data_IF_049864853489
#
_entry.id   IF_049864853489
#
_cell.length_a   1.000
_cell.length_b   1.000
_cell.length_c   1.000
_cell.angle_alpha   90.00
_cell.angle_beta   90.00
_cell.angle_gamma   90.00
#
_symmetry.space_group_name_H-M   'P 1'
#
loop_
_entity.id
_entity.type
_entity.pdbx_description
1 polymer ?
#
# COMPACT_ATOMS: atom_id res chain seq x y z
N UNK A 1 6.65 -7.00 12.68
CA UNK A 1 7.09 -8.16 11.60
C UNK A 1 7.18 -7.63 10.27
N UNK A 2 8.78 -7.67 9.79
CA UNK A 2 9.05 -6.67 8.86
C UNK A 2 8.53 -8.23 7.52
N UNK A 3 7.90 -7.77 6.31
CA UNK A 3 7.36 -8.70 5.70
C UNK A 3 8.23 -8.93 4.47
N UNK A 4 8.43 -10.23 4.51
CA UNK A 4 9.33 -11.16 3.81
C UNK A 4 8.88 -11.25 2.34
N UNK A 5 9.72 -10.76 1.79
CA UNK A 5 9.23 -10.48 -0.08
C UNK A 5 10.36 -11.77 -0.84
N UNK A 6 9.48 -12.68 -1.17
CA UNK A 6 10.28 -13.35 -2.10
C UNK A 6 10.34 -13.01 -3.61
N UNK A 7 11.58 -12.42 -4.16
CA UNK A 7 11.59 -12.36 -5.41
C UNK A 7 11.74 -13.52 -6.55
N UNK A 8 10.45 -14.14 -7.35
CA UNK A 8 10.82 -14.33 -8.75
C UNK A 8 9.91 -13.70 -9.68
N UNK A 9 10.38 -13.31 -10.59
CA UNK A 9 9.94 -12.09 -11.59
C UNK A 9 10.28 -12.92 -12.98
N UNK A 10 9.22 -13.72 -13.70
CA UNK A 10 9.87 -13.88 -15.33
C UNK A 10 9.24 -12.99 -15.87
N UNK A 11 9.84 -12.30 -16.55
CA UNK A 11 10.31 -11.32 -17.70
C UNK A 11 9.91 -12.19 -18.85
N UNK A 12 8.89 -12.02 -19.56
CA UNK A 12 8.79 -12.23 -21.16
C UNK A 12 8.57 -10.98 -21.84
N UNK A 13 10.09 -10.96 -22.82
CA UNK A 13 10.47 -9.53 -23.05
C UNK A 13 9.01 -9.62 -24.66
N UNK A 14 8.50 -8.72 -24.59
CA UNK A 14 7.26 -8.91 -26.11
C UNK A 14 8.28 -8.75 -27.34
N UNK A 15 7.81 -9.18 -28.12
CA UNK A 15 8.39 -8.77 -29.74
C UNK A 15 7.70 -7.74 -30.04
N UNK A 16 8.70 -7.35 -30.56
CA UNK A 16 8.98 -6.05 -31.57
C UNK A 16 8.55 -6.70 -33.08
N UNK A 17 7.40 -5.78 -33.10
CA UNK A 17 7.54 -5.87 -34.75
C UNK A 17 7.51 -4.38 -35.50
N UNK A 18 8.47 -4.76 -36.72
CA UNK A 18 8.24 -3.62 -37.61
C UNK A 18 7.42 -3.36 -38.50
N UNK A 19 6.48 -2.31 -38.94
CA UNK A 19 5.72 -1.62 -39.50
C UNK A 19 5.90 -2.12 -40.87
N UNK A 20 5.05 -3.06 -41.50
CA UNK A 20 4.11 -2.93 -42.83
C UNK A 20 4.32 -1.94 -43.77
N UNK A 21 4.78 -1.82 -44.62
CA UNK A 21 4.00 -0.30 -45.18
C UNK A 21 3.28 -0.72 -46.14
N UNK A 22 2.15 -0.35 -45.84
CA UNK A 22 0.78 -0.49 -45.86
C UNK A 22 0.37 1.38 -46.01
N UNK A 23 -0.34 1.39 -47.15
CA UNK A 23 -1.17 2.63 -47.17
C UNK A 23 -2.07 2.94 -46.24
N UNK A 24 -1.62 3.09 -44.93
CA UNK A 24 -3.10 3.42 -43.77
C UNK A 24 -2.54 5.02 -43.30
N UNK A 25 -3.49 5.72 -43.22
CA UNK A 25 -3.62 7.33 -42.96
C UNK A 25 -2.78 7.95 -41.93
N UNK A 26 -1.82 8.49 -41.49
CA UNK A 26 -1.09 8.66 -40.55
C UNK A 26 -1.43 8.47 -39.05
N UNK A 27 -1.43 7.67 -38.58
CA UNK A 27 -1.75 7.44 -37.29
C UNK A 27 -0.47 7.42 -36.48
N UNK A 28 0.05 8.64 -35.53
CA UNK A 28 1.15 8.73 -35.12
C UNK A 28 1.31 7.30 -34.63
N UNK A 29 2.80 6.24 -34.70
CA UNK A 29 3.39 5.31 -34.56
C UNK A 29 3.09 5.35 -32.43
N UNK A 30 2.89 4.61 -32.06
CA UNK A 30 2.47 4.73 -30.32
C UNK A 30 4.51 4.46 -29.83
N UNK A 31 4.32 5.74 -29.00
CA UNK A 31 5.40 5.63 -27.94
C UNK A 31 5.77 5.15 -26.97
N UNK A 32 4.67 4.84 -26.64
CA UNK A 32 4.67 3.95 -24.96
C UNK A 32 4.21 2.38 -25.71
N UNK A 33 4.47 1.48 -24.27
CA UNK A 33 4.08 0.06 -24.50
C UNK A 33 3.26 0.05 -23.54
N UNK A 34 2.38 -1.50 -24.08
CA UNK A 34 1.30 -1.84 -22.98
C UNK A 34 1.70 -2.82 -22.10
N UNK A 35 1.34 -2.36 -21.02
CA UNK A 35 1.49 -3.55 -19.73
C UNK A 35 0.46 -3.99 -19.48
N UNK A 36 0.55 -5.14 -18.93
CA UNK A 36 -0.38 -6.13 -18.19
C UNK A 36 0.17 -6.58 -16.90
N UNK A 37 -0.24 -6.42 -15.35
CA UNK A 37 -0.32 -6.53 -14.08
C UNK A 37 -0.60 -7.78 -13.76
N UNK A 38 0.03 -8.52 -13.06
CA UNK A 38 -1.03 -9.54 -11.87
C UNK A 38 -0.16 -9.14 -10.66
N UNK A 39 -1.11 -9.58 -9.96
CA UNK A 39 -1.06 -9.41 -8.38
C UNK A 39 -1.45 -9.99 -7.57
N UNK A 40 -0.30 -11.50 -6.97
CA UNK A 40 -1.07 -12.38 -6.33
C UNK A 40 -0.21 -12.34 -4.50
N UNK A 41 -1.09 -13.42 -3.79
CA UNK A 41 -0.25 -12.98 -3.01
C UNK A 41 0.74 -14.69 -2.54
N UNK A 42 1.63 -15.62 -1.78
CA UNK A 42 2.59 -16.31 -1.78
C UNK A 42 2.05 -17.22 -1.70
N UNK A 43 0.60 -17.76 -2.05
CA UNK A 43 -0.37 -18.99 -1.99
C UNK A 43 -0.68 -18.63 -3.44
N UNK A 44 -0.37 -17.67 -4.02
CA UNK A 44 -0.67 -17.62 -5.50
C UNK A 44 -2.35 -17.10 -5.72
N UNK A 45 -2.51 -16.81 -4.99
CA UNK A 45 -4.33 -16.18 -4.43
C UNK A 45 -4.56 -15.28 -5.22
N UNK A 46 -4.92 -14.02 -6.08
CA UNK A 46 -5.27 -12.88 -6.45
C UNK A 46 -5.72 -11.76 -5.55
N UNK A 47 -4.93 -10.85 -5.94
CA UNK A 47 -5.15 -9.92 -4.73
C UNK A 47 -5.44 -8.86 -5.12
N UNK A 48 -6.83 -8.22 -4.64
CA UNK A 48 -7.96 -7.42 -5.62
C UNK A 48 -7.49 -6.32 -4.87
N UNK A 49 -7.57 -4.53 -5.25
CA UNK A 49 -7.47 -3.39 -4.55
C UNK A 49 -6.05 -3.02 -4.18
N UNK A 50 -5.52 -3.89 -4.81
CA UNK A 50 -3.66 -3.61 -4.97
C UNK A 50 -3.53 -1.84 -5.89
N UNK A 51 -2.75 -1.05 -5.41
CA UNK A 51 -2.07 -0.20 -6.03
C UNK A 51 -1.18 -0.19 -6.63
N UNK A 52 -0.50 -0.51 -7.47
CA UNK A 52 0.83 -0.89 -7.97
C UNK A 52 1.38 1.05 -8.76
N UNK A 53 2.33 1.37 -8.31
CA UNK A 53 3.13 2.60 -8.57
C UNK A 53 4.74 1.67 -9.68
N UNK A 54 4.17 2.75 -11.21
CA UNK A 54 5.57 2.81 -11.61
C UNK A 54 6.12 4.35 -12.08
N UNK A 55 7.16 4.41 -10.97
CA UNK A 55 7.92 6.06 -11.45
C UNK A 55 8.86 5.66 -12.35
N UNK A 56 9.08 7.03 -13.11
CA UNK A 56 10.03 7.14 -13.86
C UNK A 56 11.17 7.64 -13.75
N UNK A 57 12.07 6.67 -14.24
CA UNK A 57 14.10 6.79 -13.55
C UNK A 57 14.48 8.66 -14.27
N UNK A 58 13.46 9.15 -15.54
CA UNK A 58 13.63 10.10 -16.10
C UNK A 58 13.23 11.65 -15.90
N UNK A 59 12.16 11.44 -14.81
CA UNK A 59 11.76 12.60 -14.26
C UNK A 59 10.11 12.51 -12.99
N UNK A 60 10.74 11.37 -12.47
CA UNK A 60 10.06 11.13 -11.19
C UNK A 60 8.15 10.90 -11.67
N UNK A 61 7.94 11.06 -12.81
CA UNK A 61 6.29 11.29 -13.25
C UNK A 61 5.90 9.40 -12.69
N UNK A 62 4.79 9.48 -12.09
CA UNK A 62 3.93 8.38 -11.88
C UNK A 62 3.25 7.96 -12.27
N UNK A 63 2.74 6.89 -13.03
CA UNK A 63 1.31 6.44 -13.32
C UNK A 63 1.03 4.88 -12.09
N UNK A 64 -0.32 4.89 -12.20
CA UNK A 64 -0.15 3.59 -10.98
C UNK A 64 -1.82 3.17 -11.77
N UNK A 65 -1.95 1.71 -11.85
CA UNK A 65 -3.09 1.10 -11.37
C UNK A 65 -3.74 0.50 -10.02
N UNK A 66 -4.53 -0.17 -9.78
CA UNK A 66 -5.43 -0.41 -9.12
C UNK A 66 -5.59 -1.90 -9.75
N UNK A 67 -5.44 -3.12 -8.84
CA UNK A 67 -6.15 -4.55 -9.58
C UNK A 67 -7.31 -4.42 -8.85
N UNK A 68 -8.54 -5.30 -10.24
CA UNK A 68 -9.38 -5.75 -10.35
C UNK A 68 -9.48 -6.98 -9.68
N UNK A 69 -10.99 -7.57 -9.33
CA UNK A 69 -10.94 -9.19 -8.43
C UNK A 69 -10.37 -10.17 -9.01
N UNK A 70 -9.87 -10.01 -10.17
CA UNK A 70 -9.10 -11.22 -10.49
C UNK A 70 -7.66 -10.46 -10.72
N UNK A 71 -7.31 -9.80 -9.27
CA UNK A 71 -5.78 -9.25 -9.66
C UNK A 71 -5.29 -8.71 -10.46
N UNK A 72 -5.65 -8.02 -11.84
CA UNK A 72 -5.22 -7.80 -12.47
C UNK A 72 -5.87 -5.71 -13.17
N UNK A 73 -4.63 -5.64 -13.71
CA UNK A 73 -5.33 -4.76 -14.25
C UNK A 73 -4.30 -3.95 -15.64
N UNK A 74 -4.68 -3.22 -16.36
CA UNK A 74 -3.57 -2.75 -17.73
C UNK A 74 -3.09 -1.21 -17.84
N UNK A 75 -1.86 -0.82 -18.08
CA UNK A 75 -1.68 0.25 -18.88
C UNK A 75 -0.76 0.61 -19.75
N UNK A 76 -0.61 1.87 -19.97
CA UNK A 76 0.65 2.17 -21.43
C UNK A 76 1.52 3.16 -20.61
N UNK A 77 2.94 2.59 -20.56
CA UNK A 77 4.32 3.62 -20.15
C UNK A 77 4.94 3.91 -21.37
N UNK A 78 5.18 4.95 -21.71
CA UNK A 78 6.56 5.67 -22.52
C UNK A 78 7.72 4.61 -22.60
N UNK A 79 7.85 4.65 -23.82
CA UNK A 79 9.29 3.65 -24.21
C UNK A 79 10.07 4.78 -23.99
N UNK A 80 11.35 4.30 -23.70
CA UNK A 80 12.58 4.29 -23.24
C UNK A 80 13.24 5.02 -22.33
N UNK A 81 12.31 4.29 -21.17
CA UNK A 81 12.54 4.68 -19.84
C UNK A 81 12.73 3.78 -18.79
N UNK A 82 13.23 3.87 -17.98
CA UNK A 82 13.18 2.70 -16.56
C UNK A 82 11.91 3.55 -15.77
N UNK A 83 11.22 2.27 -14.76
CA UNK A 83 10.62 2.52 -14.09
C UNK A 83 10.45 1.33 -12.80
N UNK A 84 10.62 2.39 -11.61
CA UNK A 84 10.57 1.42 -10.60
C UNK A 84 9.11 1.29 -10.10
N UNK A 85 8.96 -0.44 -9.54
CA UNK A 85 7.41 -0.50 -8.95
C UNK A 85 7.37 -0.45 -7.92
N UNK A 86 6.67 -0.20 -7.26
CA UNK A 86 6.27 0.09 -5.80
C UNK A 86 4.82 -0.09 -5.75
N UNK A 87 4.89 -1.45 -4.75
CA UNK A 87 3.24 -1.24 -3.92
C UNK A 87 2.92 -0.50 -3.00
N UNK A 88 1.99 -0.09 -3.14
CA UNK A 88 1.28 0.92 -2.26
C UNK A 88 0.70 0.49 -1.35
N UNK A 89 1.02 0.00 0.14
CA UNK A 89 0.86 0.11 1.43
C UNK A 89 0.07 1.32 2.43
N UNK A 90 -0.29 0.78 3.72
CA UNK A 90 -0.38 2.04 4.43
C UNK A 90 1.02 2.87 5.22
N UNK A 91 1.47 3.63 4.73
CA UNK A 91 2.84 4.58 5.00
C UNK A 91 3.66 4.08 4.82
N UNK A 92 3.67 2.87 3.69
CA UNK A 92 5.22 2.18 3.26
C UNK A 92 4.52 2.29 1.79
N UNK A 93 5.61 2.68 0.71
CA UNK A 93 5.74 2.21 -0.19
C UNK A 93 7.11 0.98 -0.29
N UNK A 94 6.64 0.04 -0.53
CA UNK A 94 8.39 -1.25 -0.95
C UNK A 94 8.26 -1.19 -2.08
N UNK A 95 9.55 -0.94 -2.51
CA UNK A 95 10.07 -0.91 -4.06
C UNK A 95 10.09 -2.75 -4.16
N UNK A 96 9.40 -3.21 -5.24
CA UNK A 96 9.34 -4.38 -5.57
C UNK A 96 10.41 -4.48 -7.23
N UNK A 97 10.56 -4.07 -7.71
CA UNK A 97 11.75 -4.02 -8.88
C UNK A 97 11.80 -2.52 -9.96
N UNK A 98 12.42 -3.09 -11.24
CA UNK A 98 12.26 -2.21 -12.17
C UNK A 98 12.31 -2.43 -13.45
N UNK A 99 10.96 -1.95 -13.71
CA UNK A 99 10.72 -2.23 -15.50
C UNK A 99 11.63 -1.34 -16.40
N UNK A 100 12.53 -2.06 -17.38
CA UNK A 100 13.23 -1.20 -18.36
C UNK A 100 12.69 -1.25 -19.62
N UNK A 101 12.07 -0.44 -20.27
CA UNK A 101 10.74 0.09 -21.65
C UNK A 101 11.84 0.29 -22.45
N UNK A 102 12.93 -0.22 -23.40
CA UNK A 102 13.57 0.68 -24.23
C UNK A 102 12.87 1.24 -25.27
N UNK A 103 13.68 2.10 -25.98
CA UNK A 103 13.05 3.19 -26.97
C UNK A 103 13.27 2.08 -28.25
N UNK A 104 12.22 1.90 -28.46
CA UNK A 104 11.95 1.04 -30.53
C UNK A 104 12.82 1.95 -31.38
N UNK A 105 13.12 1.11 -32.97
CA UNK A 105 13.58 1.61 -33.26
C UNK A 105 13.13 1.98 -34.52
N UNK A 106 13.23 3.55 -35.36
CA UNK A 106 12.68 3.39 -36.86
C UNK A 106 11.51 3.52 -36.44
N UNK A 107 9.95 3.23 -37.07
CA UNK A 107 9.19 3.00 -37.20
C UNK A 107 8.24 1.90 -35.95
N UNK A 108 9.31 0.86 -35.59
CA UNK A 108 9.15 -0.12 -34.60
C UNK A 108 8.19 0.72 -33.28
N UNK A 109 7.21 -0.18 -33.13
CA UNK A 109 6.61 -0.04 -31.95
C UNK A 109 6.14 -1.20 -31.03
N UNK A 110 5.94 -0.86 -29.58
CA UNK A 110 5.10 -2.25 -28.85
C UNK A 110 3.75 -2.77 -29.47
N UNK A 111 3.69 -4.10 -29.79
CA UNK A 111 2.48 -4.32 -29.99
C UNK A 111 1.91 -5.33 -28.75
N UNK A 112 2.93 -6.37 -28.24
CA UNK A 112 2.63 -7.07 -27.17
C UNK A 112 2.80 -6.60 -25.99
N UNK A 113 1.72 -6.99 -25.03
CA UNK A 113 2.08 -5.96 -23.46
C UNK A 113 3.37 -7.15 -23.09
N UNK A 114 4.10 -5.60 -21.93
CA UNK A 114 4.96 -6.58 -20.94
C UNK A 114 4.23 -6.92 -19.91
N UNK A 115 4.01 -8.28 -19.70
CA UNK A 115 3.90 -9.06 -18.54
C UNK A 115 4.85 -8.64 -17.38
N UNK A 116 4.04 -8.23 -16.22
CA UNK A 116 4.23 -7.89 -14.88
C UNK A 116 3.85 -8.49 -14.18
N UNK A 117 4.46 -10.07 -13.05
CA UNK A 117 3.34 -10.74 -12.53
C UNK A 117 4.32 -10.31 -10.92
N UNK A 118 3.39 -9.97 -10.08
CA UNK A 118 3.69 -9.09 -8.81
C UNK A 118 3.63 -10.45 -7.97
N UNK A 119 4.25 -10.89 -6.63
CA UNK A 119 4.03 -11.71 -5.85
C UNK A 119 4.49 -11.01 -4.30
N UNK A 120 2.99 -10.75 -3.56
CA UNK A 120 3.73 -10.35 -1.98
C UNK A 120 2.72 -10.71 -1.29
N UNK A 121 2.94 -10.56 -0.14
CA UNK A 121 2.20 -10.77 1.45
C UNK A 121 1.45 -9.32 2.03
N UNK A 122 0.14 -8.87 1.48
CA UNK A 122 0.09 -7.61 2.23
C UNK A 122 0.31 -7.98 4.14
N UNK A 123 0.72 -6.85 4.58
CA UNK A 123 0.55 -6.54 6.23
C UNK A 123 -0.43 -6.70 6.36
N UNK A 124 -0.91 -7.89 7.64
CA UNK A 124 -2.26 -7.60 8.21
C UNK A 124 -2.51 -6.46 9.12
N UNK A 125 -1.62 -6.34 9.55
CA UNK A 125 -1.36 -5.03 11.08
C UNK A 125 -0.36 -4.00 10.78
N UNK A 126 -0.87 -2.40 10.96
CA UNK A 126 -0.16 -1.78 10.72
C UNK A 126 0.05 -1.29 12.15
N UNK A 127 1.13 -0.35 12.58
CA UNK A 127 1.17 0.86 13.65
C UNK A 127 0.83 2.13 13.33
N UNK A 128 0.29 2.77 13.84
CA UNK A 128 -0.09 4.28 13.68
C UNK A 128 0.55 4.80 14.53
N UNK A 129 2.02 4.82 14.42
CA UNK A 129 3.58 5.24 14.74
C UNK A 129 3.04 6.74 15.18
N UNK A 130 2.13 7.87 14.64
CA UNK A 130 2.11 9.03 14.85
C UNK A 130 0.98 9.43 15.33
N UNK A 131 0.00 8.50 15.88
CA UNK A 131 -1.14 8.78 16.63
C UNK A 131 -1.35 8.93 18.02
N UNK A 132 -0.81 10.11 18.59
CA UNK A 132 -0.25 10.34 20.16
C UNK A 132 -1.72 11.24 20.52
N UNK A 133 -1.62 10.69 21.90
CA UNK A 133 -2.86 10.98 22.97
C UNK A 133 -2.11 12.63 23.89
N UNK A 134 -2.81 13.05 24.65
CA UNK A 134 -2.59 13.45 25.66
C UNK A 134 -2.46 12.49 26.68
N UNK A 135 -0.93 13.04 27.83
CA UNK A 135 -0.82 11.98 28.87
C UNK A 135 -1.99 11.91 29.88
N UNK A 136 -2.00 10.52 29.86
CA UNK A 136 -2.86 9.66 30.39
C UNK A 136 -4.38 9.91 30.02
N UNK A 137 -4.32 10.63 28.99
CA UNK A 137 -5.81 11.05 28.25
C UNK A 137 -6.43 9.97 26.93
N UNK A 138 -7.54 10.15 26.95
CA UNK A 138 -7.79 9.56 25.23
C UNK A 138 -8.13 10.68 24.00
N UNK A 139 -7.25 11.88 24.44
CA UNK A 139 -7.51 13.01 23.63
C UNK A 139 -6.46 13.43 22.64
N UNK A 140 -7.04 13.04 21.38
CA UNK A 140 -6.02 13.03 20.53
C UNK A 140 -5.05 14.34 20.48
N UNK A 141 -3.65 14.42 20.20
CA UNK A 141 -3.21 15.57 19.98
C UNK A 141 -2.90 15.94 18.32
N UNK A 142 -2.97 17.03 18.31
CA UNK A 142 -2.77 17.67 16.65
C UNK A 142 -2.31 17.16 15.73
N UNK A 143 -1.07 16.82 16.00
CA UNK A 143 -0.15 15.89 15.37
C UNK A 143 -0.76 14.75 14.59
N UNK A 144 -1.37 14.35 15.17
CA UNK A 144 -2.01 12.69 15.08
C UNK A 144 -3.38 12.65 13.89
N UNK A 145 -3.61 14.13 13.18
CA UNK A 145 -4.25 14.16 12.53
C UNK A 145 -4.07 13.82 11.03
N UNK A 146 -3.11 14.07 10.78
CA UNK A 146 -2.49 13.84 9.72
C UNK A 146 -2.17 12.23 9.60
N UNK A 147 -1.83 11.42 10.48
CA UNK A 147 -1.81 10.43 9.95
C UNK A 147 -3.03 9.53 10.13
N UNK A 148 -4.27 10.03 10.94
CA UNK A 148 -5.42 9.40 10.44
C UNK A 148 -6.39 10.03 9.19
N UNK A 149 -5.77 11.56 8.88
CA UNK A 149 -6.78 11.35 7.12
C UNK A 149 -5.76 10.43 6.19
N UNK A 150 -4.92 10.10 6.54
CA UNK A 150 -4.46 9.38 5.23
C UNK A 150 -4.70 7.57 5.53
N UNK A 151 -4.79 7.32 6.89
CA UNK A 151 -5.85 6.02 6.58
C UNK A 151 -7.77 6.13 6.90
N UNK A 152 -7.67 7.14 6.86
CA UNK A 152 -8.98 7.46 6.14
C UNK A 152 -8.60 7.32 4.65
N UNK A 153 -7.63 8.29 4.13
CA UNK A 153 -7.60 7.79 2.40
C UNK A 153 -7.06 6.78 1.67
N UNK A 154 -6.38 5.88 2.94
CA UNK A 154 -6.39 4.17 2.79
C UNK A 154 -7.73 3.29 2.61
N UNK A 155 -8.06 4.08 3.58
CA UNK A 155 -9.85 3.31 3.49
C UNK A 155 -10.71 3.57 2.27
N UNK A 156 -10.58 5.00 1.90
CA UNK A 156 -11.81 5.20 0.95
C UNK A 156 -10.96 4.46 -0.38
N UNK A 157 -9.99 4.60 -0.81
CA UNK A 157 -9.38 3.36 -1.64
C UNK A 157 -9.50 1.92 -1.29
N UNK A 158 -9.79 1.08 -0.50
CA UNK A 158 -10.00 -0.43 0.13
C UNK A 158 -11.10 -0.26 0.00
N UNK A 159 -11.76 -0.18 -0.13
CA UNK A 159 -13.28 0.12 -0.09
C UNK A 159 -14.02 -1.15 0.64
N UNK A 160 -13.43 -1.99 0.18
CA UNK A 160 -13.89 -3.76 0.65
C UNK A 160 -13.43 -3.86 1.86
N UNK A 161 -12.19 -2.91 2.30
CA UNK A 161 -11.51 -3.82 4.02
C UNK A 161 -12.65 -3.01 5.03
N UNK A 162 -12.69 -4.13 5.82
CA UNK A 162 -12.93 -3.57 7.47
C UNK A 162 -11.47 -3.70 8.27
N UNK A 163 -11.24 -2.85 8.99
CA UNK A 163 -9.88 -3.01 9.98
C UNK A 163 -10.92 -2.87 11.29
N UNK A 164 -9.37 -3.66 12.35
CA UNK A 164 -9.72 -3.37 14.15
C UNK A 164 -8.68 -2.06 14.25
N UNK A 165 -9.35 -1.13 14.97
CA UNK A 165 -8.62 -0.42 16.13
C UNK A 165 -8.11 -0.61 17.35
N UNK A 166 -6.96 -1.20 17.35
CA UNK A 166 -6.70 -1.71 18.37
C UNK A 166 -5.11 -0.83 19.37
N UNK A 167 -5.81 -0.51 21.07
CA UNK A 167 -5.85 0.45 21.54
C UNK A 167 -4.32 -0.42 22.30
N UNK A 168 -3.02 0.13 22.89
CA UNK A 168 -2.07 -0.71 23.80
C UNK A 168 -1.43 0.27 24.51
N UNK A 169 -1.06 -0.36 25.64
CA UNK A 169 -0.39 0.86 27.05
C UNK A 169 1.38 -0.24 27.37
N UNK A 170 1.17 0.19 28.05
CA UNK A 170 3.09 0.16 28.63
C UNK A 170 2.59 -0.97 29.79
N UNK A 171 3.32 -1.07 30.55
CA UNK A 171 3.19 -1.98 31.70
C UNK A 171 2.99 -1.00 33.13
N UNK A 172 2.45 0.63 32.94
CA UNK A 172 2.91 1.13 33.81
C UNK A 172 1.51 1.53 34.72
N UNK A 173 0.82 1.16 35.44
CA UNK A 173 -0.52 1.43 36.23
C UNK A 173 -0.72 0.21 36.28
N UNK A 174 -2.47 0.31 36.46
CA UNK A 174 -3.06 -0.69 36.72
C UNK A 174 -3.46 -1.53 35.82
N UNK A 175 -3.72 -2.90 35.68
CA UNK A 175 -4.06 -3.75 34.73
C UNK A 175 -5.76 -2.82 34.13
N UNK A 176 -7.03 -2.99 34.66
CA UNK A 176 -7.82 -2.25 34.64
C UNK A 176 -7.68 -0.72 33.99
N UNK A 177 -7.30 0.03 34.58
CA UNK A 177 -6.80 1.23 34.04
C UNK A 177 -6.18 1.41 32.90
N UNK A 178 -5.04 0.63 32.74
CA UNK A 178 -4.56 0.35 31.10
C UNK A 178 -5.76 -0.14 29.98
N UNK A 179 -6.41 -1.29 30.64
CA UNK A 179 -7.33 -2.39 29.87
C UNK A 179 -8.42 -0.79 29.29
N UNK A 180 -8.73 0.15 30.22
CA UNK A 180 -9.97 1.39 30.43
C UNK A 180 -9.41 2.12 29.09
N UNK A 181 -8.28 3.04 29.66
CA UNK A 181 -7.21 3.96 28.93
C UNK A 181 -7.28 3.46 27.24
N UNK A 182 -6.98 2.14 27.10
CA UNK A 182 -6.63 1.46 25.51
C UNK A 182 -7.99 1.58 24.89
N UNK A 183 -9.15 1.22 25.52
CA UNK A 183 -10.50 0.84 24.80
C UNK A 183 -10.64 2.74 24.47
N UNK A 184 -11.00 2.95 25.10
CA UNK A 184 -11.58 4.88 25.19
C UNK A 184 -10.49 5.14 23.95
N UNK A 185 -8.95 5.46 24.01
CA UNK A 185 -8.11 5.45 22.52
C UNK A 185 -8.30 4.84 21.62
N UNK A 186 -8.90 3.28 21.85
CA UNK A 186 -9.26 2.82 19.97
C UNK A 186 -10.55 3.33 19.76
N UNK A 187 -11.88 3.69 20.53
CA UNK A 187 -12.69 4.30 20.52
C UNK A 187 -12.64 5.74 20.18
N UNK A 188 -11.57 6.59 20.31
CA UNK A 188 -11.63 7.82 19.93
C UNK A 188 -10.97 7.83 18.43
N UNK A 189 -10.17 7.53 18.05
CA UNK A 189 -9.84 7.13 17.03
C UNK A 189 -10.75 6.40 15.62
N UNK A 190 -11.59 5.41 16.13
CA UNK A 190 -12.29 4.99 15.53
C UNK A 190 -13.65 6.45 15.73
N UNK A 191 -14.07 7.01 16.41
CA UNK A 191 -14.90 8.17 16.31
C UNK A 191 -14.51 9.14 15.32
N UNK A 192 -13.05 9.30 15.09
CA UNK A 192 -12.67 10.66 14.19
C UNK A 192 -12.81 9.63 12.73
N UNK A 193 -12.61 8.74 12.45
CA UNK A 193 -12.87 7.99 10.81
C UNK A 193 -14.33 8.11 10.55
N UNK A 194 -15.83 7.58 11.39
CA UNK A 194 -16.60 8.12 11.17
C UNK A 194 -17.15 9.34 10.94
N UNK A 195 -16.36 10.09 11.65
CA UNK A 195 -16.49 11.65 11.41
C UNK A 195 -15.87 12.09 9.97
N UNK A 196 -15.14 11.34 9.73
CA UNK A 196 -14.61 11.61 7.88
C UNK A 196 -15.27 10.23 6.81
N UNK A 197 -16.71 9.97 7.36
CA UNK A 197 -17.50 9.49 6.52
C UNK A 197 -17.09 7.68 6.37
N UNK A 198 -16.24 7.29 7.02
CA UNK A 198 -15.94 5.79 6.75
C UNK A 198 -17.48 5.41 7.63
N UNK A 199 -17.60 4.02 6.94
CA UNK A 199 -18.76 3.36 7.41
C UNK A 199 -18.36 2.51 9.03
N UNK A 200 -19.09 2.57 10.06
CA UNK A 200 -19.30 2.31 11.06
C UNK A 200 -18.87 0.78 10.87
N UNK A 201 -19.90 -0.32 9.77
CA UNK A 201 -19.65 -1.77 9.81
C UNK A 201 -17.98 -1.69 8.93
N UNK A 202 -17.41 -1.37 8.88
CA UNK A 202 -15.91 -1.30 8.36
C UNK A 202 -14.80 -0.86 9.39
N UNK A 203 -15.43 -0.32 10.78
CA UNK A 203 -14.01 -0.36 11.76
C UNK A 203 -14.70 -0.51 12.99
N UNK A 204 -13.94 -1.56 13.49
CA UNK A 204 -14.36 -1.71 14.84
C UNK A 204 -13.41 -1.39 15.87
N UNK A 205 -13.18 -1.20 16.91
CA UNK A 205 -12.29 -0.54 18.28
C UNK A 205 -11.84 -1.70 19.38
N UNK A 206 -10.86 -2.01 20.07
CA UNK A 206 -10.95 -2.92 21.33
C UNK A 206 -9.31 -2.54 21.84
N UNK A 207 -9.53 -2.59 23.01
CA UNK A 207 -8.13 -2.26 23.60
C UNK A 207 -7.77 -3.39 24.10
N UNK A 208 -6.95 -3.69 24.60
CA UNK A 208 -5.46 -4.63 25.00
C UNK A 208 -5.09 -3.98 25.81
N UNK A 209 -5.09 -3.02 26.92
CA UNK A 209 -4.27 -2.78 27.81
C UNK A 209 -2.71 -3.04 27.42
N UNK A 210 -2.18 -3.54 28.41
CA UNK A 210 -0.44 -3.96 28.74
C UNK A 210 -0.61 -5.75 28.12
N UNK A 211 -1.90 -6.35 27.75
CA UNK A 211 -1.66 -7.51 27.65
C UNK A 211 -0.75 -8.29 26.31
N UNK A 212 -0.67 -7.49 25.36
CA UNK A 212 0.07 -7.61 24.09
C UNK A 212 1.20 -6.66 23.84
N UNK A 213 2.26 -6.77 24.67
CA UNK A 213 3.37 -6.12 24.38
C UNK A 213 4.44 -6.58 23.08
N UNK A 214 4.78 -5.90 22.34
CA UNK A 214 5.89 -5.89 21.15
C UNK A 214 7.36 -6.04 21.50
N UNK A 215 7.39 -5.31 22.54
CA UNK A 215 8.84 -4.82 23.42
C UNK A 215 9.31 -5.15 24.58
N UNK A 216 9.65 -5.36 25.51
CA UNK A 216 10.55 -5.51 27.05
C UNK A 216 9.50 -4.04 27.68
N UNK A 217 8.83 -3.86 28.57
CA UNK A 217 8.62 -2.94 29.32
C UNK A 217 10.09 -2.74 30.25
N UNK A 218 10.74 -3.53 30.26
CA UNK A 218 12.10 -2.47 31.27
C UNK A 218 13.14 -1.72 30.87
N UNK A 219 12.70 -0.96 29.97
CA UNK A 219 13.10 -0.17 29.01
C UNK A 219 12.21 1.42 28.78
N UNK A 220 12.40 2.13 28.96
CA UNK A 220 11.54 3.48 28.29
C UNK A 220 11.25 3.25 26.77
N UNK A 221 12.08 3.20 26.39
CA UNK A 221 12.37 2.62 24.91
C UNK A 221 11.46 1.55 24.63
N UNK A 222 11.25 0.55 25.09
CA UNK A 222 10.70 -0.92 24.79
C UNK A 222 8.72 0.09 25.01
N UNK A 223 8.88 0.36 26.52
CA UNK A 223 7.38 0.89 26.69
C UNK A 223 6.93 2.27 26.01
N UNK A 224 7.94 3.15 25.04
CA UNK A 224 7.36 3.70 24.33
C UNK A 224 6.48 3.45 22.69
N UNK A 225 7.29 1.69 22.44
CA UNK A 225 6.67 1.17 21.43
C UNK A 225 5.78 0.40 21.60
N UNK A 226 5.43 0.03 22.76
CA UNK A 226 4.19 -0.52 23.78
C UNK A 226 2.83 0.35 23.96
N UNK A 227 3.12 1.61 24.06
CA UNK A 227 1.88 2.23 24.08
C UNK A 227 1.81 2.88 22.39
N UNK A 228 1.10 1.93 21.67
CA UNK A 228 0.25 2.46 20.21
C UNK A 228 -0.91 1.86 20.06
#
# INVERSE_FOLDING_TARGET
MKSKILFALFFVIPSLLLAQTGNEQNAAIPKDAPIDVSVTNFKNEMLNGEIIVFRSQKNDKEYQGLTNEQGKFSLRLPAGDKYEIFILGFKDSTSYNVLDIPMPQGNAYYKSPFKIDIQFQPAKTFVLDDCNFEFGKATLQESSYTVLDELVAYMNRKADEKIEIGGHTDNIGSHEKNQKLSEERANTVRAYLLTKGIDPDRVTAKGYGMDEPIEENSTEQGRAKNRR
#
